data_IF_059327245794
#
_entry.id   IF_059327245794
#
_cell.length_a   1.000
_cell.length_b   1.000
_cell.length_c   1.000
_cell.angle_alpha   90.00
_cell.angle_beta   90.00
_cell.angle_gamma   90.00
#
_symmetry.space_group_name_H-M   'P 1'
#
loop_
_entity.id
_entity.type
_entity.pdbx_description
1 polymer ?
#
# COMPACT_ATOMS: atom_id res chain seq x y z
N UNK A 1 -28.53 -29.50 34.52
CA UNK A 1 -27.33 -29.65 33.57
C UNK A 1 -27.10 -28.86 32.46
N UNK A 2 -28.28 -28.67 32.07
CA UNK A 2 -28.06 -27.51 31.00
C UNK A 2 -27.53 -25.95 31.00
N UNK A 3 -26.94 -25.52 32.90
CA UNK A 3 -26.28 -24.51 32.29
C UNK A 3 -24.94 -24.73 32.45
N UNK A 4 -24.10 -25.54 32.34
CA UNK A 4 -22.84 -25.94 32.22
C UNK A 4 -22.66 -26.48 30.51
N UNK A 5 -23.21 -26.61 29.56
CA UNK A 5 -23.54 -27.07 28.18
C UNK A 5 -23.18 -25.45 27.60
N UNK A 6 -23.86 -24.23 27.72
CA UNK A 6 -23.96 -22.99 27.53
C UNK A 6 -22.33 -22.09 27.78
N UNK A 7 -22.03 -22.30 28.74
CA UNK A 7 -20.61 -21.81 28.70
C UNK A 7 -19.46 -22.52 28.64
N UNK A 8 -19.58 -24.33 28.12
CA UNK A 8 -18.75 -24.69 27.37
C UNK A 8 -18.76 -24.35 25.77
N UNK A 9 -20.10 -24.04 25.50
CA UNK A 9 -20.05 -23.59 23.93
C UNK A 9 -19.72 -22.38 23.16
N UNK A 10 -19.63 -21.33 24.58
CA UNK A 10 -19.74 -20.23 24.68
C UNK A 10 -17.97 -19.60 24.45
N UNK A 11 -17.22 -20.57 25.28
CA UNK A 11 -15.87 -21.05 25.43
C UNK A 11 -15.36 -21.58 24.32
N UNK A 12 -16.20 -22.43 23.34
CA UNK A 12 -15.45 -22.89 22.52
C UNK A 12 -15.42 -22.04 21.25
N UNK A 13 -16.29 -21.39 21.17
CA UNK A 13 -16.64 -20.31 20.16
C UNK A 13 -15.61 -18.69 20.24
N UNK A 14 -15.13 -18.74 21.37
CA UNK A 14 -14.12 -17.79 21.38
C UNK A 14 -12.97 -18.08 21.26
N UNK A 15 -12.47 -19.67 20.81
CA UNK A 15 -11.33 -20.43 20.77
C UNK A 15 -11.57 -20.33 19.14
N UNK A 16 -12.17 -20.07 18.31
CA UNK A 16 -12.14 -20.04 17.08
C UNK A 16 -11.70 -18.50 16.19
N UNK A 17 -11.63 -17.70 17.14
CA UNK A 17 -11.47 -16.43 16.67
C UNK A 17 -9.56 -16.14 16.47
N UNK A 18 -8.78 -16.54 16.98
CA UNK A 18 -7.56 -16.28 17.11
C UNK A 18 -6.87 -17.03 16.39
N UNK A 19 -7.41 -17.50 15.69
CA UNK A 19 -6.30 -18.43 14.35
C UNK A 19 -6.25 -17.99 13.13
N UNK A 20 -6.45 -16.71 12.72
CA UNK A 20 -5.75 -16.19 11.85
C UNK A 20 -3.91 -16.32 11.73
N UNK A 21 -3.89 -17.56 11.17
CA UNK A 21 -2.36 -17.97 11.34
C UNK A 21 -2.28 -16.95 9.83
N UNK A 22 -2.10 -15.94 10.55
CA UNK A 22 -0.74 -15.18 9.37
C UNK A 22 0.23 -15.73 8.94
N UNK A 23 0.12 -16.69 8.47
CA UNK A 23 1.09 -17.70 7.90
C UNK A 23 1.87 -16.41 7.05
N UNK A 24 3.36 -16.12 7.39
CA UNK A 24 4.57 -15.31 7.06
C UNK A 24 4.91 -16.36 6.20
N UNK A 25 4.40 -16.00 4.69
CA UNK A 25 4.70 -16.85 3.51
C UNK A 25 6.10 -15.81 3.29
N UNK A 26 7.32 -17.22 3.82
CA UNK A 26 8.68 -16.94 3.77
C UNK A 26 8.63 -16.87 2.23
N UNK A 27 9.06 -15.76 1.48
CA UNK A 27 9.59 -15.61 0.28
C UNK A 27 10.85 -16.21 0.32
N UNK A 28 10.93 -17.33 -0.85
CA UNK A 28 12.14 -17.80 -1.07
C UNK A 28 12.83 -17.23 -1.24
N UNK A 29 13.85 -17.12 -0.40
CA UNK A 29 15.47 -15.74 -0.65
C UNK A 29 16.05 -16.43 -2.06
N UNK A 30 15.72 -17.49 -2.80
CA UNK A 30 15.96 -17.72 -4.49
C UNK A 30 15.25 -17.20 -5.10
N UNK A 31 14.19 -16.77 -4.79
CA UNK A 31 13.31 -16.22 -5.65
C UNK A 31 13.01 -14.52 -5.62
N UNK A 32 13.93 -13.78 -4.55
CA UNK A 32 14.11 -12.70 -4.12
C UNK A 32 14.74 -11.71 -5.33
N UNK A 33 13.88 -11.20 -6.51
CA UNK A 33 14.42 -11.00 -7.49
C UNK A 33 15.55 -9.59 -7.36
N UNK A 34 14.68 -8.64 -6.21
CA UNK A 34 15.89 -7.38 -5.51
C UNK A 34 16.17 -7.34 -4.39
N UNK A 35 17.03 -7.21 -3.49
CA UNK A 35 17.54 -7.26 -2.62
C UNK A 35 17.00 -6.58 -1.66
N UNK A 36 16.80 -6.51 -0.11
CA UNK A 36 17.15 -6.01 0.68
C UNK A 36 17.50 -4.44 0.86
N UNK A 37 17.08 -3.42 1.26
CA UNK A 37 17.36 -2.14 0.84
C UNK A 37 16.55 -0.96 0.58
N UNK A 38 16.92 0.20 1.00
CA UNK A 38 15.88 1.36 0.24
C UNK A 38 15.58 1.56 -0.98
N UNK A 39 14.13 1.44 -1.68
CA UNK A 39 14.31 2.18 -2.84
C UNK A 39 13.92 3.61 -3.04
N UNK A 40 14.02 4.36 -4.11
CA UNK A 40 13.82 5.66 -4.33
C UNK A 40 13.11 5.50 -6.16
N UNK A 41 11.95 5.33 -6.54
CA UNK A 41 11.47 5.91 -7.65
C UNK A 41 10.76 7.28 -7.94
N UNK A 42 10.76 7.30 -9.31
CA UNK A 42 10.06 8.61 -9.85
C UNK A 42 8.92 7.63 -10.88
N UNK A 43 8.00 8.97 -11.24
CA UNK A 43 7.09 8.84 -12.70
C UNK A 43 6.98 10.43 -12.50
N UNK A 44 7.69 10.70 -13.87
CA UNK A 44 7.03 12.17 -14.31
C UNK A 44 6.43 11.90 -15.83
N UNK A 45 5.75 13.43 -16.26
CA UNK A 45 4.48 13.63 -17.28
C UNK A 45 4.41 14.67 -17.51
N UNK A 46 4.35 14.78 -18.59
CA UNK A 46 4.52 16.68 -19.29
C UNK A 46 5.40 17.29 -18.75
N UNK A 47 6.29 16.56 -18.39
CA UNK A 47 7.99 17.75 -17.74
C UNK A 47 7.95 17.79 -16.70
N UNK A 48 6.69 16.96 -15.78
CA UNK A 48 6.76 17.74 -14.10
C UNK A 48 7.26 15.95 -13.59
N UNK A 49 8.05 16.30 -12.53
CA UNK A 49 7.81 14.90 -11.43
C UNK A 49 6.50 15.47 -10.68
N UNK A 50 5.75 13.85 -11.31
CA UNK A 50 3.93 13.96 -10.56
C UNK A 50 4.41 13.29 -9.63
N UNK A 51 5.01 12.14 -8.95
CA UNK A 51 5.30 10.73 -8.13
C UNK A 51 6.94 10.71 -7.96
N UNK A 52 7.20 10.77 -6.70
CA UNK A 52 8.51 10.48 -5.81
C UNK A 52 8.04 9.64 -5.12
N UNK A 53 8.34 8.13 -4.83
CA UNK A 53 8.02 7.12 -3.85
C UNK A 53 9.57 7.15 -3.38
N UNK A 54 9.42 6.57 -2.01
CA UNK A 54 10.52 6.27 -1.15
C UNK A 54 10.10 4.82 -0.38
N UNK A 55 10.94 3.80 -0.41
CA UNK A 55 10.24 1.94 0.38
C UNK A 55 11.56 1.30 0.57
N UNK A 56 11.26 0.80 1.63
CA UNK A 56 12.31 -0.52 1.90
C UNK A 56 11.43 -1.80 0.87
N UNK A 57 12.77 -2.70 0.53
CA UNK A 57 12.68 -4.48 0.68
C UNK A 57 12.94 -4.60 2.12
N UNK A 58 12.01 -5.44 2.56
CA UNK A 58 13.04 -6.40 3.92
C UNK A 58 12.62 -8.07 3.47
N UNK A 59 13.15 -9.15 3.39
CA UNK A 59 12.39 -10.48 3.08
C UNK A 59 11.27 -10.52 2.05
N UNK A 60 11.64 -9.56 0.97
CA UNK A 60 10.94 -9.42 -0.39
C UNK A 60 9.18 -8.70 0.01
N UNK A 61 9.52 -8.00 1.22
CA UNK A 61 8.05 -7.15 1.78
C UNK A 61 8.17 -5.76 1.34
N UNK A 62 7.79 -5.41 1.48
CA UNK A 62 7.63 -3.44 1.57
C UNK A 62 6.85 -2.88 3.02
N UNK A 63 8.07 -2.64 2.94
CA UNK A 63 8.02 -1.70 4.31
C UNK A 63 8.36 -0.26 4.02
N UNK A 64 7.99 0.95 5.34
CA UNK A 64 8.56 2.20 5.38
C UNK A 64 7.81 3.00 4.23
N UNK A 65 6.64 2.43 3.53
CA UNK A 65 6.80 3.27 2.17
C UNK A 65 5.66 5.18 2.66
N UNK A 66 6.66 5.91 1.36
CA UNK A 66 6.07 7.38 1.94
C UNK A 66 6.29 7.92 0.43
N UNK A 67 5.23 8.86 -0.05
CA UNK A 67 5.84 9.72 -1.17
C UNK A 67 6.60 10.93 -0.16
N UNK A 68 7.89 10.73 -1.58
CA UNK A 68 8.79 12.40 -1.23
C UNK A 68 8.26 13.44 -2.10
N UNK A 69 7.25 13.04 -2.84
CA UNK A 69 6.33 13.81 -4.05
C UNK A 69 5.50 13.80 -4.40
N UNK A 70 4.44 14.36 -4.44
CA UNK A 70 2.45 14.15 -4.88
C UNK A 70 2.33 15.82 -5.83
N UNK A 71 2.66 15.57 -6.75
CA UNK A 71 2.14 16.60 -7.33
C UNK A 71 1.34 16.37 -8.88
N UNK A 72 0.95 17.62 -9.34
CA UNK A 72 0.19 17.37 -10.43
C UNK A 72 -0.26 18.89 -11.12
N UNK A 73 -0.08 19.28 -11.94
CA UNK A 73 -0.67 20.69 -12.77
C UNK A 73 -0.28 21.91 -11.45
N UNK A 74 0.78 21.77 -11.18
CA UNK A 74 1.32 23.21 -10.52
C UNK A 74 1.21 22.41 -9.12
N UNK A 75 0.04 21.40 -8.69
CA UNK A 75 -0.45 21.02 -6.84
C UNK A 75 0.38 20.17 -6.23
N UNK A 76 0.82 20.68 -4.73
CA UNK A 76 2.11 19.29 -4.20
C UNK A 76 0.38 19.20 -3.37
N UNK A 77 0.03 17.79 -3.44
CA UNK A 77 -1.06 17.43 -2.74
C UNK A 77 -0.66 17.18 -1.38
N UNK A 78 0.89 17.21 -1.09
CA UNK A 78 1.00 16.68 0.25
C UNK A 78 0.47 17.59 0.83
N UNK A 79 0.62 18.80 0.69
CA UNK A 79 0.06 19.74 1.97
C UNK A 79 -1.29 20.03 1.85
N UNK A 80 -2.16 19.44 1.13
CA UNK A 80 -3.75 19.14 1.69
C UNK A 80 -3.95 19.35 3.32
N UNK A 81 -4.69 19.92 3.72
CA UNK A 81 -5.49 19.46 5.26
C UNK A 81 -7.07 19.11 4.97
N UNK A 82 -7.51 18.48 5.62
CA UNK A 82 -8.90 17.48 6.25
C UNK A 82 -10.08 18.70 5.77
N UNK A 83 -10.58 18.59 4.75
CA UNK A 83 -11.51 19.46 4.65
C UNK A 83 -11.15 20.50 3.32
N UNK A 84 -10.18 20.40 2.54
CA UNK A 84 -9.54 21.12 1.15
C UNK A 84 -10.29 20.31 0.54
N UNK A 85 -10.61 20.82 -0.61
CA UNK A 85 -10.81 19.88 -2.05
C UNK A 85 -10.06 18.72 -2.74
N UNK A 86 -8.91 19.07 -2.08
CA UNK A 86 -7.43 18.15 -2.81
C UNK A 86 -7.14 17.41 -1.43
N UNK A 87 -8.13 17.33 -0.21
CA UNK A 87 -7.30 16.08 0.68
C UNK A 87 -7.79 14.78 0.37
N UNK A 88 -9.31 14.52 -0.41
CA UNK A 88 -9.46 13.36 -1.07
C UNK A 88 -8.16 13.03 -1.68
N UNK A 89 -7.23 13.99 -2.76
CA UNK A 89 -6.05 12.52 -3.50
C UNK A 89 -4.94 12.52 -2.75
N UNK A 90 -4.87 13.28 -1.46
CA UNK A 90 -3.74 12.60 -0.45
C UNK A 90 -4.39 11.92 0.51
N UNK A 91 -5.58 11.76 1.06
CA UNK A 91 -5.82 10.71 1.53
C UNK A 91 -5.91 9.07 0.81
N UNK A 92 -6.71 9.46 -0.34
CA UNK A 92 -6.59 8.01 -1.05
C UNK A 92 -4.74 7.78 -1.67
N UNK A 93 -4.14 8.48 -1.20
CA UNK A 93 -2.78 7.76 -1.50
C UNK A 93 -2.07 7.06 -0.23
N UNK A 94 -2.54 8.10 0.74
CA UNK A 94 -2.40 7.16 2.09
C UNK A 94 -2.70 5.82 2.21
N UNK A 95 -3.98 5.64 1.33
CA UNK A 95 -4.29 4.05 2.05
C UNK A 95 -3.63 3.33 0.97
N UNK A 96 -3.35 3.60 -0.39
CA UNK A 96 -2.39 2.83 -1.14
C UNK A 96 -1.05 2.58 -0.25
N UNK A 97 -0.86 3.62 0.63
CA UNK A 97 0.63 3.16 1.06
C UNK A 97 0.26 2.37 2.22
N UNK A 98 -0.86 1.98 3.39
CA UNK A 98 -1.25 1.45 3.83
C UNK A 98 -1.60 0.36 3.74
N UNK A 99 -2.14 0.17 2.32
CA UNK A 99 -2.36 -1.32 2.02
C UNK A 99 -1.14 -1.81 1.64
N UNK A 100 0.08 -1.40 0.84
CA UNK A 100 0.94 -1.88 0.61
C UNK A 100 2.32 -2.12 1.43
N UNK A 101 2.17 -1.50 2.73
CA UNK A 101 2.63 -2.06 4.10
C UNK A 101 2.76 -3.58 4.32
N UNK A 102 3.72 -4.67 4.62
CA UNK A 102 4.05 -5.39 4.87
C UNK A 102 3.71 -6.40 4.19
N UNK A 103 3.00 -6.31 2.52
CA UNK A 103 3.09 -6.81 1.47
C UNK A 103 4.07 -7.16 1.21
N UNK A 104 4.25 -8.62 0.25
CA UNK A 104 5.06 -8.92 -0.57
C UNK A 104 5.02 -7.81 -2.08
N UNK A 105 6.49 -7.36 -2.60
CA UNK A 105 6.44 -6.99 -3.57
C UNK A 105 5.02 -6.76 -4.75
N UNK A 106 4.81 -8.42 -5.03
CA UNK A 106 3.87 -8.26 -6.30
C UNK A 106 2.31 -8.15 -6.02
N UNK A 107 2.23 -7.15 -4.63
CA UNK A 107 1.02 -6.68 -4.11
C UNK A 107 0.61 -5.29 -5.07
N UNK A 108 1.67 -5.31 -5.63
CA UNK A 108 1.94 -3.84 -6.44
C UNK A 108 0.87 -3.62 -7.28
N UNK A 109 0.46 -4.86 -7.94
CA UNK A 109 -0.05 -5.04 -9.18
C UNK A 109 -1.34 -4.59 -9.06
N UNK A 110 -2.02 -5.41 -7.66
CA UNK A 110 -3.26 -5.15 -7.16
C UNK A 110 -3.66 -3.52 -7.40
N UNK A 111 -2.73 -2.47 -7.74
CA UNK A 111 -3.19 -1.07 -8.34
C UNK A 111 -3.40 -1.34 -9.67
N UNK A 112 -3.29 -2.18 -10.59
CA UNK A 112 -4.04 -2.23 -11.69
C UNK A 112 -5.44 -1.72 -11.67
N UNK A 113 -5.90 -2.33 -10.40
CA UNK A 113 -7.47 -2.58 -10.15
C UNK A 113 -8.04 -1.90 -8.96
N UNK A 114 -7.58 -0.21 -8.87
CA UNK A 114 -7.66 0.55 -7.25
C UNK A 114 -8.68 0.54 -6.84
N UNK A 115 -9.42 0.01 -7.31
CA UNK A 115 -11.18 0.00 -6.79
C UNK A 115 -11.27 -0.98 -5.81
N UNK A 116 -9.80 -1.74 -6.45
CA UNK A 116 -10.34 -3.09 -5.05
C UNK A 116 -9.36 -2.85 -3.64
N UNK A 117 -8.79 -1.78 -3.99
CA UNK A 117 -7.37 -1.51 -3.10
C UNK A 117 -7.74 -0.36 -1.95
N UNK A 118 -8.64 0.87 -2.63
CA UNK A 118 -8.87 1.80 -1.76
C UNK A 118 -10.55 2.27 -1.53
N UNK A 119 -11.16 2.39 -0.88
CA UNK A 119 -12.27 2.80 -0.77
C UNK A 119 -12.55 4.30 -1.40
N UNK A 120 -13.75 4.38 -1.79
CA UNK A 120 -13.96 5.77 -3.05
C UNK A 120 -14.42 6.64 -1.37
N UNK A 121 -13.74 7.89 -1.75
CA UNK A 121 -14.48 8.86 -1.07
C UNK A 121 -14.68 9.81 -1.58
N UNK A 122 -15.76 10.77 -0.91
CA UNK A 122 -16.84 11.60 -1.63
C UNK A 122 -16.54 12.16 -2.85
N UNK A 123 -17.26 12.48 -3.64
CA UNK A 123 -16.43 12.89 -4.91
C UNK A 123 -15.31 12.67 -6.03
N UNK A 124 -14.41 11.34 -5.21
CA UNK A 124 -13.10 10.93 -5.80
C UNK A 124 -13.66 9.57 -5.82
N UNK A 125 -13.44 8.30 -7.39
CA UNK A 125 -13.64 7.05 -6.91
C UNK A 125 -12.04 6.88 -7.08
N UNK A 126 -12.07 5.59 -6.51
CA UNK A 126 -10.67 5.11 -6.23
C UNK A 126 -9.59 4.85 -7.51
N UNK A 127 -10.27 4.60 -8.47
CA UNK A 127 -9.80 5.55 -9.91
C UNK A 127 -9.08 6.69 -10.31
N UNK A 128 -9.07 7.08 -9.49
CA UNK A 128 -8.56 8.31 -9.63
C UNK A 128 -6.71 8.39 -8.88
N UNK A 129 -6.49 7.68 -7.81
CA UNK A 129 -5.46 7.42 -7.64
C UNK A 129 -4.11 7.08 -8.48
N UNK A 130 -5.02 6.78 -9.89
CA UNK A 130 -3.89 6.53 -11.28
C UNK A 130 -3.09 5.83 -10.79
N UNK A 131 -3.48 4.17 -10.35
CA UNK A 131 -2.47 3.34 -9.60
C UNK A 131 -1.54 2.85 -10.69
N UNK A 132 -1.24 3.18 -11.73
CA UNK A 132 -0.34 2.93 -12.89
C UNK A 132 0.80 3.76 -12.56
N UNK A 133 0.02 5.30 -12.28
CA UNK A 133 1.58 6.03 -11.82
C UNK A 133 2.86 5.50 -10.81
N UNK A 134 1.91 4.78 -9.75
CA UNK A 134 2.60 4.43 -8.33
C UNK A 134 3.13 3.27 -8.59
N UNK A 135 3.21 2.32 -9.59
CA UNK A 135 3.53 1.85 -10.17
C UNK A 135 4.76 1.53 -10.91
N UNK A 136 4.54 2.76 -11.85
CA UNK A 136 5.75 3.17 -12.96
C UNK A 136 6.88 3.37 -11.66
N UNK A 137 6.72 4.15 -10.49
CA UNK A 137 7.71 4.74 -9.95
C UNK A 137 8.08 3.57 -8.90
N UNK A 138 7.23 2.79 -8.36
CA UNK A 138 8.04 1.90 -8.06
C UNK A 138 9.06 1.15 -8.99
N UNK A 139 8.62 0.66 -9.94
CA UNK A 139 9.32 0.03 -10.90
C UNK A 139 10.87 1.03 -11.33
N UNK A 140 10.36 2.28 -11.38
CA UNK A 140 11.82 3.27 -11.53
C UNK A 140 12.40 2.56 -10.54
N UNK A 141 11.88 2.91 -9.35
CA UNK A 141 13.19 2.83 -8.00
C UNK A 141 13.57 1.42 -8.09
N UNK A 142 12.98 0.09 -8.17
CA UNK A 142 13.66 -1.43 -8.25
C UNK A 142 14.52 -1.34 -9.79
N UNK A 143 14.67 -0.70 -10.81
CA UNK A 143 15.25 -0.95 -11.89
C UNK A 143 17.16 0.17 -11.55
N UNK A 144 16.78 1.17 -10.91
CA UNK A 144 17.62 2.02 -10.04
C UNK A 144 18.28 1.48 -9.32
N UNK A 145 17.93 0.33 -8.64
CA UNK A 145 18.58 0.08 -7.35
C UNK A 145 18.76 -0.13 -6.44
N UNK A 146 19.44 0.13 -5.03
CA UNK A 146 19.13 1.06 -4.03
C UNK A 146 19.75 1.89 -3.65
N UNK A 147 19.36 2.96 -3.24
CA UNK A 147 19.11 4.52 -2.80
C UNK A 147 19.81 4.79 -1.31
#
# INVERSE_FOLDING_TARGET
MKKYLIAAMVLMLAAMLGMGCTSKRAVDPALQIHPDGRYRGVYGDGGEQQISIEFHLKDGLLTKLSFRHLQYKGKDYRRAKEGDGDWPVLHQHGMVLAYLEGKPLSAVLDLYNPGNVVADVDGFSGATIRGSKIISAIRDGLNRGIY
#
